data_IF_177267139870
#
_entry.id   IF_177267139870
#
_cell.length_a   1.000
_cell.length_b   1.000
_cell.length_c   1.000
_cell.angle_alpha   90.00
_cell.angle_beta   90.00
_cell.angle_gamma   90.00
#
_symmetry.space_group_name_H-M   'P 1'
#
loop_
_entity.id
_entity.type
_entity.pdbx_description
1 polymer ?
#
# COMPACT_ATOMS: atom_id res chain seq x y z
N UNK A 1 46.30 -36.15 -10.91
CA UNK A 1 47.00 -35.25 -11.07
C UNK A 1 46.41 -34.00 -10.55
N UNK A 2 45.81 -33.48 -9.34
CA UNK A 2 45.41 -32.54 -8.60
C UNK A 2 45.72 -31.03 -9.06
N UNK A 3 45.20 -30.62 -9.94
CA UNK A 3 45.50 -29.14 -9.57
C UNK A 3 44.97 -28.20 -8.68
N UNK A 4 46.05 -27.25 -7.83
CA UNK A 4 45.76 -26.42 -6.78
C UNK A 4 44.69 -25.40 -7.31
N UNK A 5 43.96 -25.32 -5.42
CA UNK A 5 42.89 -24.31 -5.43
C UNK A 5 43.59 -23.09 -5.17
N UNK A 6 43.03 -21.77 -5.73
CA UNK A 6 43.57 -20.25 -5.48
C UNK A 6 42.64 -20.18 -4.09
N UNK A 7 42.86 -19.51 -3.26
CA UNK A 7 42.52 -19.22 -2.14
C UNK A 7 42.12 -17.29 -2.56
N UNK A 8 41.11 -17.04 -1.98
CA UNK A 8 40.65 -15.43 -2.26
C UNK A 8 41.53 -15.11 -1.05
N UNK A 9 42.23 -13.85 -0.76
CA UNK A 9 42.52 -13.28 0.32
C UNK A 9 41.42 -12.05 1.11
N UNK A 10 41.05 -12.00 2.09
CA UNK A 10 40.33 -10.71 2.78
C UNK A 10 40.91 -9.52 2.67
N UNK A 11 40.08 -8.60 1.95
CA UNK A 11 40.14 -7.51 1.78
C UNK A 11 39.24 -6.51 3.21
N UNK A 12 40.39 -6.35 4.05
CA UNK A 12 39.45 -5.07 4.66
C UNK A 12 39.18 -3.84 4.43
N UNK A 13 37.25 -3.92 4.91
CA UNK A 13 37.40 -2.71 4.85
C UNK A 13 36.85 -1.99 6.17
N UNK A 14 37.77 -0.48 5.87
CA UNK A 14 37.58 -0.12 7.53
C UNK A 14 36.25 0.69 7.45
N UNK A 15 35.78 0.63 8.41
CA UNK A 15 34.54 1.54 9.22
C UNK A 15 34.85 3.04 9.36
N UNK A 16 34.36 3.68 8.82
CA UNK A 16 34.50 5.17 8.71
C UNK A 16 33.21 5.81 9.74
N UNK A 17 32.72 5.94 10.53
CA UNK A 17 31.77 6.71 11.46
C UNK A 17 31.53 7.61 11.62
N UNK A 18 30.87 8.91 11.05
CA UNK A 18 31.11 10.11 10.82
C UNK A 18 29.62 10.70 12.26
N UNK A 19 30.12 10.55 12.84
CA UNK A 19 28.47 11.30 14.06
C UNK A 19 29.32 13.30 14.17
N UNK A 20 28.05 13.36 13.58
CA UNK A 20 28.34 14.88 13.77
C UNK A 20 26.98 15.32 14.29
N UNK A 21 26.23 15.38 15.36
CA UNK A 21 25.05 16.14 16.07
C UNK A 21 26.01 17.91 16.76
N UNK A 22 25.43 18.43 15.96
CA UNK A 22 25.31 19.66 16.63
C UNK A 22 24.22 20.49 16.23
N UNK A 23 23.50 21.02 17.16
CA UNK A 23 22.35 22.61 17.42
C UNK A 23 21.96 22.58 18.41
N UNK A 24 22.64 23.57 19.17
CA UNK A 24 23.07 23.92 20.24
C UNK A 24 21.51 24.62 20.50
N UNK A 25 21.01 24.48 21.35
CA UNK A 25 19.56 25.50 22.14
C UNK A 25 20.23 26.62 22.53
N UNK A 26 19.98 27.68 21.71
CA UNK A 26 20.31 29.49 22.35
C UNK A 26 18.83 29.78 23.08
N UNK A 27 18.24 29.63 24.28
CA UNK A 27 17.64 30.30 24.95
C UNK A 27 17.84 31.45 25.30
N UNK A 28 17.08 33.13 25.51
CA UNK A 28 16.99 34.34 26.17
C UNK A 28 16.67 35.26 25.57
N UNK A 29 16.28 36.04 26.08
CA UNK A 29 15.57 37.68 25.93
C UNK A 29 13.92 37.64 25.95
N UNK A 30 13.73 37.33 27.07
CA UNK A 30 12.57 38.96 27.80
C UNK A 30 11.87 39.49 27.39
N UNK A 31 10.71 39.73 27.84
CA UNK A 31 10.08 40.93 28.12
C UNK A 31 8.88 40.44 29.35
N UNK A 32 9.26 41.18 30.34
CA UNK A 32 8.53 41.24 31.34
C UNK A 32 7.36 43.11 31.18
N UNK A 33 6.23 43.20 31.35
CA UNK A 33 5.70 44.09 32.08
C UNK A 33 4.77 43.94 32.53
N UNK A 34 4.22 44.61 33.79
CA UNK A 34 3.01 44.48 34.81
C UNK A 34 1.93 45.21 34.25
N UNK A 35 0.61 44.24 34.76
CA UNK A 35 -0.25 45.25 35.15
C UNK A 35 -2.14 44.35 35.60
N UNK A 36 -2.37 44.89 36.62
CA UNK A 36 -3.47 44.18 37.47
C UNK A 36 -5.01 45.18 37.01
N UNK A 37 -6.21 44.13 36.67
CA UNK A 37 -7.20 44.44 37.46
C UNK A 37 -8.32 44.97 36.01
N UNK A 38 -9.27 44.69 35.99
CA UNK A 38 -11.03 44.48 36.54
C UNK A 38 -11.68 44.11 35.10
N UNK A 39 -13.06 43.47 35.71
CA UNK A 39 -14.01 43.54 34.70
C UNK A 39 -14.49 43.84 33.64
N UNK A 40 -14.82 42.53 32.74
CA UNK A 40 -16.28 42.85 31.71
C UNK A 40 -16.42 41.43 31.43
N UNK A 41 -17.82 41.87 31.94
CA UNK A 41 -19.06 39.94 31.59
C UNK A 41 -19.24 39.88 30.77
N UNK A 42 -19.13 38.64 29.78
CA UNK A 42 -19.66 38.79 29.14
C UNK A 42 -19.92 36.88 28.67
N UNK A 43 -21.24 36.33 28.28
CA UNK A 43 -22.04 34.95 28.76
C UNK A 43 -20.83 33.74 28.08
N UNK A 44 -20.82 32.66 28.27
CA UNK A 44 -21.22 31.37 27.63
C UNK A 44 -20.25 31.47 26.60
N UNK A 45 -19.43 29.74 27.00
CA UNK A 45 -18.26 28.95 26.50
C UNK A 45 -19.30 27.68 26.64
N UNK A 46 -20.32 26.76 25.92
CA UNK A 46 -20.54 25.60 26.40
C UNK A 46 -19.73 24.91 25.85
N UNK A 47 -19.13 24.34 26.92
CA UNK A 47 -18.28 22.71 26.55
C UNK A 47 -19.27 22.25 25.66
N UNK A 48 -18.34 21.64 24.35
CA UNK A 48 -19.02 21.15 23.19
C UNK A 48 -18.17 20.27 23.40
N UNK A 49 -19.07 19.00 23.55
CA UNK A 49 -18.22 17.59 24.16
C UNK A 49 -18.48 17.47 22.68
N UNK A 50 -16.47 17.54 22.01
CA UNK A 50 -15.78 17.55 20.69
C UNK A 50 -16.25 15.95 20.41
N UNK A 51 -17.44 15.83 20.45
CA UNK A 51 -17.99 14.35 19.77
C UNK A 51 -17.32 13.43 18.48
N UNK A 52 -16.46 12.42 18.78
CA UNK A 52 -15.61 12.02 17.80
C UNK A 52 -16.85 11.98 16.67
N UNK A 53 -16.36 12.42 15.69
CA UNK A 53 -17.18 11.78 14.21
C UNK A 53 -17.12 10.85 14.26
N UNK A 54 -18.91 10.20 14.18
CA UNK A 54 -18.65 8.68 14.10
C UNK A 54 -18.26 7.72 13.23
N UNK A 55 -17.08 6.74 14.01
CA UNK A 55 -16.25 6.10 13.04
C UNK A 55 -16.74 5.33 11.69
N UNK A 56 -16.77 6.07 10.37
CA UNK A 56 -17.42 4.84 9.45
C UNK A 56 -16.97 3.25 9.59
N UNK A 57 -17.11 2.39 9.51
CA UNK A 57 -16.47 1.44 9.31
C UNK A 57 -15.73 0.87 8.16
N UNK A 58 -14.61 0.61 8.12
CA UNK A 58 -13.56 0.86 7.21
C UNK A 58 -13.86 -0.40 6.10
N UNK A 59 -14.13 0.05 4.89
CA UNK A 59 -14.45 -0.89 3.51
C UNK A 59 -13.53 -2.55 3.92
N UNK A 60 -14.77 -3.46 3.72
CA UNK A 60 -13.86 -4.73 3.60
C UNK A 60 -14.25 -5.72 2.06
N UNK A 61 -13.09 -5.99 2.55
CA UNK A 61 -13.29 -7.52 1.16
C UNK A 61 -14.59 -8.24 0.76
N UNK A 62 -15.76 -8.01 1.71
CA UNK A 62 -16.85 -8.70 1.87
C UNK A 62 -17.10 -8.01 0.81
N UNK A 63 -17.31 -6.75 0.86
CA UNK A 63 -17.58 -6.01 -0.14
C UNK A 63 -17.10 -5.83 -1.71
N UNK A 64 -16.39 -6.63 -1.91
CA UNK A 64 -16.16 -6.80 -3.05
C UNK A 64 -14.26 -6.75 -3.21
N UNK A 65 -13.46 -7.44 -4.12
CA UNK A 65 -12.26 -6.99 -4.14
C UNK A 65 -11.57 -5.85 -4.95
N UNK A 66 -12.83 -5.38 -5.27
CA UNK A 66 -12.42 -3.84 -6.36
C UNK A 66 -12.64 -2.78 -5.75
N UNK A 67 -12.86 -3.09 -4.21
CA UNK A 67 -13.83 -1.91 -2.83
C UNK A 67 -12.47 -0.52 -3.15
N UNK A 68 -11.24 -0.73 -3.06
CA UNK A 68 -10.60 0.53 -3.28
C UNK A 68 -10.34 0.91 -4.66
N UNK A 69 -10.57 -0.01 -5.70
CA UNK A 69 -10.52 0.64 -7.05
C UNK A 69 -11.94 1.30 -7.72
N UNK A 70 -13.67 0.76 -6.74
CA UNK A 70 -14.16 1.97 -7.20
C UNK A 70 -13.90 3.29 -6.22
N UNK A 71 -13.40 3.19 -4.99
CA UNK A 71 -13.34 4.26 -4.09
C UNK A 71 -12.10 5.09 -5.10
N UNK A 72 -11.11 4.75 -5.80
CA UNK A 72 -10.44 5.27 -6.59
C UNK A 72 -10.90 6.32 -8.06
N UNK A 73 -12.20 5.16 -8.61
CA UNK A 73 -12.72 5.59 -9.72
C UNK A 73 -13.40 6.79 -9.43
N UNK A 74 -14.55 6.62 -8.08
CA UNK A 74 -15.49 7.74 -7.70
C UNK A 74 -14.74 9.21 -7.29
N UNK A 75 -13.18 9.02 -7.02
CA UNK A 75 -11.97 10.29 -6.64
C UNK A 75 -11.29 10.39 -8.13
N UNK A 76 -11.16 10.07 -8.96
CA UNK A 76 -10.43 10.44 -9.96
C UNK A 76 -10.44 10.27 -11.16
N UNK A 77 -12.06 9.47 -11.32
CA UNK A 77 -12.85 9.57 -12.42
C UNK A 77 -12.30 7.99 -13.27
N UNK A 78 -13.40 7.14 -13.78
CA UNK A 78 -13.07 5.57 -14.15
C UNK A 78 -12.24 5.38 -15.20
N UNK A 79 -11.37 6.78 -16.01
CA UNK A 79 -10.53 6.85 -17.36
C UNK A 79 -9.65 7.79 -16.86
N UNK A 80 -8.85 7.62 -15.33
CA UNK A 80 -7.86 8.18 -14.94
C UNK A 80 -6.71 7.27 -15.60
N UNK A 81 -5.74 7.37 -16.08
CA UNK A 81 -4.60 7.12 -16.20
C UNK A 81 -3.70 6.36 -14.97
N UNK A 82 -4.10 5.06 -14.74
CA UNK A 82 -3.11 4.60 -13.44
C UNK A 82 -1.94 3.53 -13.52
N UNK A 83 -0.60 3.68 -12.72
CA UNK A 83 0.01 3.23 -13.29
C UNK A 83 0.37 1.64 -11.52
N UNK A 84 -0.27 2.22 -10.84
CA UNK A 84 -0.26 1.10 -9.79
C UNK A 84 -1.51 1.35 -8.75
N UNK A 85 -2.37 -0.10 -8.31
CA UNK A 85 -2.97 0.15 -7.13
C UNK A 85 -2.24 -0.37 -6.14
N UNK A 86 -2.89 -0.05 -5.11
CA UNK A 86 -2.41 -1.11 -3.63
C UNK A 86 -3.43 -1.18 -2.51
N UNK A 87 -4.45 -2.36 -2.84
CA UNK A 87 -5.17 -2.36 -2.14
C UNK A 87 -4.95 -3.37 -1.14
N UNK A 88 -4.94 -3.32 -0.01
CA UNK A 88 -4.20 -4.76 1.55
C UNK A 88 -5.56 -4.12 2.18
N UNK A 89 -5.52 -5.91 2.69
CA UNK A 89 -6.75 -6.30 3.87
C UNK A 89 -6.14 -6.71 5.12
N UNK A 90 -6.28 -6.89 5.98
CA UNK A 90 -6.09 -7.11 7.45
C UNK A 90 -6.35 -9.01 7.31
N UNK A 91 -5.09 -10.17 7.22
CA UNK A 91 -5.01 -11.43 7.30
C UNK A 91 -5.91 -11.45 8.64
N UNK A 92 -5.59 -10.87 10.24
CA UNK A 92 -6.43 -11.00 11.16
C UNK A 92 -5.23 -11.68 11.74
N UNK A 93 -5.51 -11.58 13.46
CA UNK A 93 -4.94 -11.70 14.23
C UNK A 93 -4.89 -13.77 14.27
N UNK A 94 -5.42 -14.47 13.96
CA UNK A 94 -5.51 -15.62 13.51
C UNK A 94 -4.37 -16.00 12.68
N UNK A 95 -4.22 -15.09 12.00
CA UNK A 95 -2.75 -15.45 11.16
C UNK A 95 -1.58 -14.74 11.12
N UNK A 96 -2.12 -13.63 11.79
CA UNK A 96 -0.41 -12.52 12.70
C UNK A 96 -1.06 -12.34 13.90
N UNK A 97 -0.70 -12.74 14.64
CA UNK A 97 -0.53 -11.84 16.32
C UNK A 97 -0.75 -10.32 16.04
N UNK A 98 0.12 -10.31 15.71
CA UNK A 98 0.15 -8.62 15.65
C UNK A 98 -0.94 -7.90 14.71
N UNK A 99 -1.73 -8.48 14.43
CA UNK A 99 -3.19 -7.49 13.37
C UNK A 99 -3.83 -7.31 14.57
N UNK A 100 -4.62 -6.12 14.33
CA UNK A 100 -5.23 -5.66 15.68
C UNK A 100 -6.48 -5.48 14.44
N UNK A 101 -6.28 -5.89 13.49
CA UNK A 101 -7.57 -5.13 12.58
C UNK A 101 -8.61 -6.22 12.43
N UNK A 102 -9.75 -6.31 12.12
CA UNK A 102 -10.57 -7.41 11.63
C UNK A 102 -10.04 -8.45 10.38
N UNK A 103 -10.21 -9.23 10.34
CA UNK A 103 -10.14 -10.59 8.79
C UNK A 103 -10.64 -9.88 7.86
N UNK A 104 -10.32 -9.60 7.04
CA UNK A 104 -10.58 -8.80 5.44
C UNK A 104 -11.37 -7.16 5.88
N UNK A 105 -10.53 -6.54 6.81
CA UNK A 105 -10.73 -5.05 6.47
C UNK A 105 -9.84 -4.42 5.60
N UNK A 106 -10.11 -3.35 4.98
CA UNK A 106 -9.00 -2.26 4.08
C UNK A 106 -8.13 -1.39 5.07
N UNK A 107 -6.75 -2.11 5.18
CA UNK A 107 -5.78 -1.45 6.02
C UNK A 107 -5.08 -0.34 4.86
N UNK A 108 -4.98 -0.88 3.33
CA UNK A 108 -4.17 0.23 2.62
C UNK A 108 -4.70 0.52 1.40
N UNK A 109 -5.54 1.69 0.57
CA UNK A 109 -5.61 2.28 -0.61
C UNK A 109 -5.07 3.08 -1.06
N UNK A 110 -4.08 2.86 -1.65
CA UNK A 110 -3.53 3.87 -2.89
C UNK A 110 -3.26 3.91 -4.49
N UNK A 111 -3.11 5.00 -4.52
CA UNK A 111 -2.73 4.87 -6.56
C UNK A 111 -1.91 5.84 -6.95
N UNK A 112 -0.93 5.13 -8.02
CA UNK A 112 -0.43 6.06 -8.66
C UNK A 112 -0.54 6.28 -10.10
N UNK A 113 -1.10 8.11 -10.19
CA UNK A 113 -1.86 7.85 -11.78
C UNK A 113 -1.10 9.13 -12.20
N UNK A 114 -1.57 9.29 -13.79
CA UNK A 114 -0.76 10.69 -14.41
C UNK A 114 -1.12 11.71 -13.83
N UNK A 115 -0.49 12.75 -13.69
CA UNK A 115 -0.76 14.02 -13.20
C UNK A 115 -1.51 14.53 -14.76
N UNK A 116 -2.58 15.02 -14.31
CA UNK A 116 -3.07 16.02 -15.14
C UNK A 116 -2.94 16.94 -15.16
N UNK A 117 -2.29 18.29 -14.93
CA UNK A 117 -1.31 18.93 -15.03
C UNK A 117 0.25 18.74 -16.28
N UNK A 118 0.53 17.94 -15.70
CA UNK A 118 1.59 17.29 -16.32
C UNK A 118 1.39 15.95 -17.09
N UNK A 119 1.37 15.80 -18.20
CA UNK A 119 1.31 14.14 -18.17
C UNK A 119 2.58 13.01 -18.31
N UNK A 120 3.91 14.04 -18.44
CA UNK A 120 5.30 13.35 -17.76
C UNK A 120 5.37 13.09 -16.46
N UNK A 121 4.53 13.46 -15.32
CA UNK A 121 4.45 13.17 -14.27
C UNK A 121 3.50 12.27 -13.41
N UNK A 122 4.20 11.25 -12.31
CA UNK A 122 3.12 10.58 -11.53
C UNK A 122 3.13 11.95 -10.69
N UNK A 123 1.90 11.48 -9.78
CA UNK A 123 1.07 11.58 -8.60
C UNK A 123 0.66 10.08 -7.89
N UNK A 124 0.49 10.21 -6.12
CA UNK A 124 -0.17 9.45 -5.49
C UNK A 124 -0.90 10.22 -4.71
N UNK A 125 -2.38 9.36 -4.14
CA UNK A 125 -2.82 9.60 -2.95
C UNK A 125 -3.37 8.29 -2.47
N UNK A 126 -3.71 8.53 -1.39
CA UNK A 126 -3.91 7.64 -0.51
C UNK A 126 -4.97 7.69 0.10
N UNK A 127 -5.90 7.19 0.59
CA UNK A 127 -7.35 6.91 1.06
C UNK A 127 -7.15 6.75 2.65
N UNK A 128 -7.48 7.66 3.77
CA UNK A 128 -7.43 7.18 5.30
C UNK A 128 -8.63 6.28 5.14
N UNK A 129 -8.51 4.82 5.65
CA UNK A 129 -9.29 3.30 5.53
C UNK A 129 -10.48 4.03 6.74
N UNK A 130 -10.35 4.59 7.63
CA UNK A 130 -11.36 4.37 8.63
C UNK A 130 -12.01 5.76 8.44
N UNK A 131 -11.74 6.94 7.49
CA UNK A 131 -12.92 7.87 7.27
C UNK A 131 -13.45 7.75 6.32
N UNK A 132 -12.64 7.09 4.80
CA UNK A 132 -12.82 6.75 3.69
C UNK A 132 -12.54 7.79 2.57
N UNK A 133 -11.69 8.93 3.05
CA UNK A 133 -11.57 9.69 2.46
C UNK A 133 -9.81 9.81 1.83
N UNK A 134 -9.59 10.58 1.02
CA UNK A 134 -8.41 10.57 0.01
C UNK A 134 -7.21 12.19 0.68
N UNK A 135 -6.12 11.83 1.05
CA UNK A 135 -5.61 12.89 1.05
C UNK A 135 -5.30 13.84 -0.08
N UNK A 136 -4.03 14.44 0.37
CA UNK A 136 -3.56 15.44 -0.68
C UNK A 136 -2.72 14.85 -1.82
N UNK A 137 -3.07 14.78 -2.90
CA UNK A 137 -1.82 14.56 -3.86
C UNK A 137 -0.30 14.47 -3.78
N UNK A 138 0.67 13.85 -4.11
CA UNK A 138 2.33 13.55 -3.69
C UNK A 138 2.83 13.87 -5.04
N UNK A 139 4.14 14.17 -5.48
CA UNK A 139 4.55 13.68 -6.57
C UNK A 139 5.04 12.69 -6.51
N UNK A 140 5.01 11.54 -7.60
CA UNK A 140 5.80 10.27 -7.29
C UNK A 140 7.41 10.34 -8.43
N UNK A 141 8.33 10.15 -7.64
CA UNK A 141 9.75 10.05 -8.55
C UNK A 141 9.93 9.01 -9.66
N UNK A 142 10.07 8.96 -10.36
CA UNK A 142 10.39 7.62 -11.22
C UNK A 142 11.88 7.61 -11.33
N UNK A 143 12.39 6.43 -10.89
CA UNK A 143 13.67 6.00 -10.87
C UNK A 143 13.40 4.68 -12.32
N UNK A 144 14.30 4.99 -13.23
CA UNK A 144 15.09 3.84 -14.47
C UNK A 144 16.19 3.19 -13.63
N UNK A 145 15.83 2.17 -13.63
CA UNK A 145 16.95 0.76 -13.10
C UNK A 145 16.94 -0.15 -14.36
N UNK A 146 18.88 -0.38 -14.75
CA UNK A 146 18.49 -1.86 -15.35
C UNK A 146 18.29 -1.41 -16.68
N UNK A 147 18.35 -0.34 -17.38
CA UNK A 147 17.50 0.39 -18.88
C UNK A 147 18.08 1.68 -19.35
N UNK A 148 17.95 1.71 -20.68
CA UNK A 148 18.58 3.19 -21.41
C UNK A 148 17.30 4.12 -20.54
N UNK A 149 17.40 4.94 -20.38
CA UNK A 149 16.20 5.74 -19.71
C UNK A 149 15.99 6.95 -20.31
N UNK A 150 16.58 6.80 -21.50
CA UNK A 150 15.83 7.93 -22.67
C UNK A 150 14.94 6.75 -23.62
N UNK A 151 14.60 5.63 -23.38
CA UNK A 151 14.01 4.98 -23.99
C UNK A 151 12.50 4.54 -23.09
N UNK A 152 12.75 5.01 -22.05
CA UNK A 152 11.48 5.31 -20.86
C UNK A 152 10.48 5.80 -21.14
N UNK A 153 9.05 5.30 -21.32
CA UNK A 153 7.97 6.06 -21.78
C UNK A 153 6.82 5.78 -20.66
N UNK A 154 6.61 7.07 -20.53
CA UNK A 154 5.57 6.90 -19.22
C UNK A 154 4.64 6.48 -19.23
N UNK A 155 3.52 6.51 -20.72
CA UNK A 155 2.70 5.71 -21.18
C UNK A 155 2.82 4.36 -21.49
N UNK A 156 4.04 3.75 -21.39
CA UNK A 156 4.19 2.25 -21.53
C UNK A 156 3.57 1.61 -19.95
N UNK A 157 3.37 1.94 -19.05
CA UNK A 157 3.24 2.00 -17.28
C UNK A 157 1.59 2.54 -17.22
N UNK A 158 1.18 2.75 -18.26
CA UNK A 158 -0.29 3.63 -17.75
C UNK A 158 -1.06 2.76 -18.46
N UNK A 159 -2.82 2.68 -17.90
CA UNK A 159 -3.55 2.10 -18.24
C UNK A 159 -4.59 2.93 -17.45
N UNK A 160 -5.65 2.81 -18.44
CA UNK A 160 -7.19 3.47 -17.60
C UNK A 160 -7.39 3.22 -17.07
N UNK A 161 -7.93 3.37 -15.89
CA UNK A 161 -8.74 2.65 -14.64
C UNK A 161 -9.87 1.62 -14.72
N UNK A 162 -10.88 2.37 -16.01
CA UNK A 162 -11.80 1.47 -16.58
C UNK A 162 -11.48 0.16 -17.21
N UNK A 163 -10.00 0.01 -18.12
CA UNK A 163 -10.06 -1.13 -18.21
C UNK A 163 -9.73 -2.22 -17.45
N UNK A 164 -9.65 -1.62 -16.00
CA UNK A 164 -9.20 -2.95 -14.87
C UNK A 164 -10.51 -3.55 -14.60
N UNK A 165 -10.62 -4.88 -14.76
CA UNK A 165 -11.84 -5.67 -13.92
C UNK A 165 -11.59 -6.26 -12.91
N UNK A 166 -11.22 -5.36 -11.53
CA UNK A 166 -11.15 -6.03 -10.22
C UNK A 166 -12.01 -7.27 -9.60
N UNK A 167 -13.16 -6.60 -10.08
CA UNK A 167 -14.75 -7.15 -10.06
C UNK A 167 -14.51 -8.67 -9.87
N UNK A 168 -14.33 -8.89 -11.17
CA UNK A 168 -14.28 -10.59 -11.81
C UNK A 168 -13.44 -11.46 -10.86
N UNK A 169 -11.70 -10.61 -10.13
CA UNK A 169 -11.46 -11.37 -8.98
C UNK A 169 -12.23 -12.19 -8.17
N UNK A 170 -13.54 -11.80 -8.04
CA UNK A 170 -14.40 -12.72 -6.68
C UNK A 170 -14.58 -14.36 -7.05
N UNK A 171 -15.03 -14.37 -8.43
CA UNK A 171 -14.91 -16.02 -9.07
C UNK A 171 -13.30 -16.88 -8.53
N UNK A 172 -12.27 -16.21 -9.13
CA UNK A 172 -10.99 -16.82 -9.33
C UNK A 172 -10.77 -17.02 -8.09
N UNK A 173 -11.05 -15.96 -6.89
CA UNK A 173 -10.80 -16.43 -5.60
C UNK A 173 -11.46 -17.14 -5.19
N UNK A 174 -13.04 -17.42 -5.62
CA UNK A 174 -13.48 -18.75 -4.97
C UNK A 174 -13.26 -20.09 -5.37
N UNK A 175 -12.78 -20.42 -6.61
CA UNK A 175 -12.23 -21.20 -7.35
C UNK A 175 -11.19 -21.78 -6.60
N UNK A 176 -10.41 -21.39 -5.87
CA UNK A 176 -8.85 -21.74 -5.05
C UNK A 176 -9.33 -22.07 -3.59
N UNK A 177 -10.43 -21.57 -3.09
CA UNK A 177 -10.64 -21.69 -1.60
C UNK A 177 -10.40 -23.61 -1.56
N UNK A 178 -10.92 -24.39 -1.79
CA UNK A 178 -10.80 -25.70 -2.28
C UNK A 178 -9.12 -26.28 -1.59
N UNK A 179 -8.53 -25.43 -2.66
CA UNK A 179 -6.73 -25.88 -2.39
C UNK A 179 -5.84 -25.29 -1.69
N UNK A 180 -6.33 -23.64 -1.04
CA UNK A 180 -5.96 -23.11 0.12
C UNK A 180 -6.39 -24.11 0.56
N UNK A 181 -7.32 -24.73 1.63
CA UNK A 181 -8.05 -25.23 2.54
C UNK A 181 -6.86 -26.64 2.49
N UNK A 182 -6.05 -26.92 1.66
CA UNK A 182 -5.85 -28.59 1.45
C UNK A 182 -4.34 -28.02 2.50
N UNK A 183 -3.53 -26.97 2.51
CA UNK A 183 -2.36 -26.68 2.38
C UNK A 183 -2.18 -25.49 3.68
N UNK A 184 -3.50 -25.18 4.21
CA UNK A 184 -3.23 -23.70 5.38
C UNK A 184 -4.55 -24.65 6.45
N UNK A 185 -4.33 -24.27 7.82
CA UNK A 185 -5.05 -24.48 8.51
C UNK A 185 -5.98 -22.89 8.99
N UNK A 186 -5.25 -21.93 8.44
CA UNK A 186 -5.90 -20.75 8.35
C UNK A 186 -5.45 -19.97 6.97
N UNK A 187 -6.39 -19.48 6.54
CA UNK A 187 -5.85 -18.33 5.54
C UNK A 187 -6.74 -17.29 4.89
N UNK A 188 -6.43 -16.13 4.65
CA UNK A 188 -6.71 -14.85 4.56
C UNK A 188 -6.66 -14.18 3.11
N UNK A 189 -7.06 -13.56 2.00
CA UNK A 189 -6.76 -12.90 1.18
C UNK A 189 -6.46 -11.67 1.47
N UNK A 190 -5.10 -11.03 1.25
CA UNK A 190 -4.45 -10.22 2.10
C UNK A 190 -4.06 -8.90 0.88
N UNK A 191 -4.22 -9.51 0.07
CA UNK A 191 -4.23 -8.00 -1.28
C UNK A 191 -4.79 -8.12 -2.62
N UNK A 192 -5.13 -7.16 -3.11
CA UNK A 192 -5.75 -6.91 -4.70
C UNK A 192 -4.80 -5.52 -5.28
N UNK A 193 -3.80 -5.84 -6.10
CA UNK A 193 -3.15 -4.66 -6.11
C UNK A 193 -3.20 -4.97 -8.02
N UNK A 194 -3.17 -3.64 -8.43
CA UNK A 194 -2.84 -3.27 -9.94
C UNK A 194 -1.28 -3.69 -9.94
N UNK A 195 -0.42 -3.96 -10.56
CA UNK A 195 0.83 -3.89 -10.95
C UNK A 195 0.97 -3.50 -12.35
N UNK A 196 2.20 -2.46 -12.57
CA UNK A 196 2.68 -1.74 -13.30
C UNK A 196 3.56 -2.78 -14.15
N UNK A 197 3.70 -3.05 -15.32
CA UNK A 197 4.49 -3.59 -15.73
C UNK A 197 6.05 -3.62 -15.78
N UNK A 198 7.01 -3.98 -14.43
CA UNK A 198 7.97 -3.63 -13.90
C UNK A 198 8.98 -4.96 -13.95
N UNK A 199 7.91 -5.82 -14.28
CA UNK A 199 8.58 -7.30 -13.98
C UNK A 199 7.65 -8.26 -15.01
N UNK A 200 6.86 -7.94 -15.71
CA UNK A 200 6.12 -8.43 -16.76
C UNK A 200 6.11 -6.53 -17.67
N UNK A 201 5.46 -7.79 -19.21
CA UNK A 201 5.63 -6.76 -20.38
C UNK A 201 4.03 -6.17 -20.18
N UNK A 202 2.90 -6.30 -19.36
CA UNK A 202 1.82 -6.01 -19.31
C UNK A 202 1.12 -5.99 -17.50
N UNK A 203 0.05 -4.75 -17.72
CA UNK A 203 -0.24 -5.04 -16.39
C UNK A 203 -1.23 -6.43 -15.74
N UNK A 204 -0.95 -6.16 -14.85
CA UNK A 204 -1.58 -7.41 -13.85
C UNK A 204 -2.12 -6.76 -12.81
N UNK A 205 -3.48 -7.89 -12.49
CA UNK A 205 -3.85 -7.84 -10.76
C UNK A 205 -3.53 -8.85 -10.16
N UNK A 206 -2.68 -8.29 -9.51
CA UNK A 206 -2.27 -9.49 -8.47
C UNK A 206 -3.31 -9.73 -7.28
N UNK A 207 -3.05 -10.79 -6.81
CA UNK A 207 -4.54 -11.15 -5.19
C UNK A 207 -2.97 -11.92 -4.45
N UNK A 208 -3.17 -11.37 -3.28
CA UNK A 208 -2.40 -11.81 -1.98
C UNK A 208 -3.21 -12.55 -1.18
N UNK A 209 -2.10 -13.78 -0.58
CA UNK A 209 -2.91 -14.23 0.97
C UNK A 209 -1.69 -14.54 1.30
N UNK A 210 -2.15 -14.58 2.77
CA UNK A 210 -1.61 -14.97 3.73
C UNK A 210 -1.91 -15.86 4.79
N UNK A 211 -1.53 -16.94 5.27
CA UNK A 211 -1.95 -18.06 5.48
C UNK A 211 -1.01 -18.97 6.83
N UNK A 212 -1.41 -19.55 7.67
CA UNK A 212 -0.47 -20.71 8.59
C UNK A 212 -0.47 -22.36 7.93
N UNK A 213 0.41 -22.95 7.41
CA UNK A 213 0.56 -24.21 7.16
C UNK A 213 0.05 -25.36 7.63
N UNK A 214 -0.66 -25.71 7.37
CA UNK A 214 -1.54 -27.14 8.46
C UNK A 214 -0.37 -27.83 8.95
N UNK A 215 0.86 -28.13 8.40
CA UNK A 215 1.80 -29.11 9.01
C UNK A 215 2.73 -28.49 10.36
N UNK A 216 2.95 -27.53 10.03
CA UNK A 216 3.91 -26.65 11.23
C UNK A 216 3.76 -25.62 11.34
N UNK A 217 2.20 -24.85 11.20
CA UNK A 217 1.57 -23.57 12.04
C UNK A 217 2.55 -22.39 11.95
N UNK A 218 4.10 -22.50 10.16
CA UNK A 218 4.28 -21.47 10.11
C UNK A 218 3.92 -20.00 8.97
N UNK A 219 3.62 -19.14 9.75
CA UNK A 219 2.95 -18.00 8.22
C UNK A 219 3.97 -18.05 6.74
N UNK A 220 3.37 -18.28 6.34
CA UNK A 220 3.54 -18.50 4.61
C UNK A 220 2.32 -17.22 4.35
N UNK A 221 2.93 -16.60 2.87
CA UNK A 221 2.45 -15.90 1.66
C UNK A 221 2.52 -16.43 0.44
N UNK A 222 1.31 -16.04 -0.26
CA UNK A 222 1.19 -16.71 -1.56
C UNK A 222 0.81 -15.56 -2.74
N UNK A 223 0.56 -15.91 -4.06
CA UNK A 223 -0.17 -14.53 -4.95
C UNK A 223 -0.44 -15.32 -5.79
N UNK A 224 -1.54 -15.17 -6.60
CA UNK A 224 -1.83 -15.27 -7.98
C UNK A 224 -1.51 -14.01 -9.00
N UNK A 225 -0.84 -13.90 -10.17
CA UNK A 225 -1.07 -12.88 -11.00
C UNK A 225 -1.75 -12.95 -12.01
N UNK A 226 -3.18 -12.11 -12.86
CA UNK A 226 -4.32 -12.39 -13.40
C UNK A 226 -4.03 -11.03 -14.30
N UNK A 227 -4.19 -11.30 -15.76
CA UNK A 227 -4.86 -10.06 -16.72
C UNK A 227 -5.52 -9.29 -15.37
N UNK A 228 -5.98 -7.80 -16.36
CA UNK A 228 -7.01 -6.68 -16.27
C UNK A 228 -7.88 -7.07 -16.32
N UNK A 229 -8.40 -8.31 -17.02
CA UNK A 229 -9.67 -8.69 -18.02
C UNK A 229 -9.87 -9.66 -16.39
N UNK A 230 -9.59 -9.32 -15.39
CA UNK A 230 -9.71 -10.29 -13.93
C UNK A 230 -9.97 -11.64 -13.85
N UNK A 231 -9.94 -12.40 -14.99
CA UNK A 231 -9.47 -13.83 -15.36
C UNK A 231 -8.67 -14.67 -15.84
N UNK A 232 -7.78 -14.25 -16.54
CA UNK A 232 -6.66 -14.75 -17.22
C UNK A 232 -5.46 -14.71 -15.90
N UNK A 233 -5.59 -16.24 -15.51
CA UNK A 233 -4.26 -16.75 -15.05
C UNK A 233 -3.03 -16.59 -15.33
N UNK A 234 -1.92 -15.55 -14.87
CA UNK A 234 -0.70 -15.72 -15.07
C UNK A 234 0.41 -16.51 -14.57
N UNK A 235 0.06 -16.47 -13.28
CA UNK A 235 1.07 -17.14 -12.30
C UNK A 235 0.36 -17.56 -11.44
N UNK A 236 0.81 -18.90 -10.91
CA UNK A 236 -0.19 -18.69 -9.79
C UNK A 236 0.91 -20.08 -8.65
N UNK A 237 1.08 -18.67 -7.69
CA UNK A 237 2.24 -19.35 -6.38
C UNK A 237 0.99 -19.12 -5.44
N UNK A 238 0.00 -19.28 -4.86
CA UNK A 238 -0.60 -19.51 -3.52
C UNK A 238 -0.31 -20.40 -2.86
N UNK A 239 0.38 -21.55 -3.10
CA UNK A 239 0.89 -22.58 -2.23
C UNK A 239 2.57 -22.64 -2.13
N UNK A 240 3.21 -23.12 -1.31
CA UNK A 240 4.88 -23.17 -1.53
C UNK A 240 5.42 -24.45 -2.23
#
# INVERSE_FOLDING_TARGET
MPDMIPRPQPTAFALAIGLSLSLSACGGGNSASNATSDNGVFASSSDTPTGDAPKTAAPTLAQGPDVCFRAIAKQLGADVKVSEINSFFSPGSKIDASDDEPEGELTTCSVKYQNPEDPRKLLSISMDTHTGTFGKPAPVEISVSGGDASKFKLEDILIPLSTVNAAGLTSIMESQKAKLSSVYSHYAWSGVRLLSPRFSDVHTLRVDVDGRLASNDIKENGYLSILTDGKTVKINRLTP
#
